data_IF_392301034180
#
_entry.id   IF_392301034180
#
_cell.length_a   1.000
_cell.length_b   1.000
_cell.length_c   1.000
_cell.angle_alpha   90.00
_cell.angle_beta   90.00
_cell.angle_gamma   90.00
#
_symmetry.space_group_name_H-M   'P 1'
#
loop_
_entity.id
_entity.type
_entity.pdbx_description
1 polymer ?
#
# COMPACT_ATOMS: atom_id res chain seq x y z
N UNK A 1 4.17 22.27 -20.27
CA UNK A 1 3.12 21.96 -19.43
C UNK A 1 2.10 22.64 -19.99
N UNK A 2 0.71 22.59 -19.76
CA UNK A 2 -0.20 22.57 -20.07
C UNK A 2 -1.02 24.03 -18.75
N UNK A 3 -1.18 25.38 -19.67
CA UNK A 3 -1.39 26.76 -19.19
C UNK A 3 -2.60 26.14 -18.00
N UNK A 4 -3.37 25.61 -18.05
CA UNK A 4 -4.12 25.21 -16.74
C UNK A 4 -3.61 24.60 -15.95
N UNK A 5 -2.05 23.91 -15.71
CA UNK A 5 -1.76 23.64 -14.44
C UNK A 5 -1.24 24.69 -13.53
N UNK A 6 -0.33 25.85 -14.34
CA UNK A 6 -0.24 26.83 -13.94
C UNK A 6 -1.12 27.65 -12.99
N UNK A 7 -2.39 28.10 -13.48
CA UNK A 7 -3.36 28.76 -13.31
C UNK A 7 -3.85 27.68 -12.06
N UNK A 8 -4.11 26.71 -11.70
CA UNK A 8 -4.30 25.87 -10.88
C UNK A 8 -3.51 26.14 -9.36
N UNK A 9 -2.69 26.00 -9.84
CA UNK A 9 -1.21 26.49 -8.76
C UNK A 9 -1.53 27.81 -8.50
N UNK A 10 -1.60 28.36 -9.02
CA UNK A 10 -1.63 30.07 -8.59
C UNK A 10 -2.74 29.68 -7.92
N UNK A 11 -3.73 29.39 -8.33
CA UNK A 11 -4.98 30.13 -7.47
C UNK A 11 -4.86 28.91 -6.42
N UNK A 12 -4.58 27.99 -5.41
CA UNK A 12 -4.52 27.35 -4.93
C UNK A 12 -3.32 27.69 -3.69
N UNK A 13 -2.14 28.42 -4.28
CA UNK A 13 -1.21 29.18 -3.91
C UNK A 13 -1.58 30.55 -3.01
N UNK A 14 -2.48 31.12 -3.95
CA UNK A 14 -3.63 32.44 -3.39
C UNK A 14 -4.26 32.19 -1.85
N UNK A 15 -4.81 31.03 -2.82
CA UNK A 15 -5.62 30.33 -1.20
C UNK A 15 -5.07 30.09 0.51
N UNK A 16 -4.08 29.18 -0.49
CA UNK A 16 -3.17 29.50 1.12
C UNK A 16 -2.62 30.07 1.54
N UNK A 17 -2.44 31.08 1.27
CA UNK A 17 -1.64 32.52 1.34
C UNK A 17 -2.72 33.06 2.12
N UNK A 18 -3.92 33.99 1.43
CA UNK A 18 -5.33 34.24 2.27
C UNK A 18 -5.62 33.44 3.63
N UNK A 19 -5.39 31.99 3.64
CA UNK A 19 -5.92 31.49 4.62
C UNK A 19 -4.70 31.80 6.28
N UNK A 20 -3.68 31.82 5.80
CA UNK A 20 -2.52 32.12 6.58
C UNK A 20 -2.70 33.53 6.75
N UNK A 21 -3.08 34.30 6.28
CA UNK A 21 -2.92 35.64 6.74
C UNK A 21 -4.57 35.97 7.21
N UNK A 22 -5.45 35.23 6.91
CA UNK A 22 -6.81 35.55 8.10
C UNK A 22 -6.47 34.63 8.75
N UNK A 23 -6.35 33.33 9.58
CA UNK A 23 -6.26 32.78 10.54
C UNK A 23 -4.92 33.06 11.68
N UNK A 24 -3.96 33.55 10.81
CA UNK A 24 -2.53 33.23 11.61
C UNK A 24 -2.27 32.01 11.53
N UNK A 25 -0.83 31.90 11.19
CA UNK A 25 0.11 30.67 10.84
C UNK A 25 -0.09 29.86 12.16
N UNK A 26 -0.07 29.66 13.05
CA UNK A 26 -0.54 28.83 13.99
C UNK A 26 -1.58 27.95 14.20
N UNK A 27 -2.93 28.63 14.07
CA UNK A 27 -3.61 28.26 13.61
C UNK A 27 -4.20 27.64 12.64
N UNK A 28 -3.49 27.79 11.34
CA UNK A 28 -3.49 27.38 10.34
C UNK A 28 -3.09 25.88 10.45
N UNK A 29 -1.52 25.61 10.84
CA UNK A 29 -1.32 24.33 11.58
C UNK A 29 -1.81 23.71 12.43
N UNK A 30 -2.64 24.36 13.34
CA UNK A 30 -3.58 23.44 13.56
C UNK A 30 -4.74 22.55 13.08
N UNK A 31 -5.32 22.79 12.18
CA UNK A 31 -6.08 22.22 11.17
C UNK A 31 -5.27 21.27 10.53
N UNK A 32 -5.38 19.69 10.40
CA UNK A 32 -4.23 18.75 9.54
C UNK A 32 -5.08 18.35 8.08
N UNK A 33 -6.27 19.18 8.29
CA UNK A 33 -6.76 19.51 6.56
C UNK A 33 -5.81 20.69 5.92
N UNK A 34 -5.51 21.58 6.62
CA UNK A 34 -4.80 23.26 5.95
C UNK A 34 -3.31 22.27 5.89
N UNK A 35 -2.69 21.27 6.81
CA UNK A 35 -1.71 20.72 6.46
C UNK A 35 -1.27 19.84 5.17
N UNK A 36 -2.44 19.03 4.81
CA UNK A 36 -2.50 18.76 3.62
C UNK A 36 -2.62 19.69 2.74
N UNK A 37 -3.54 20.82 2.66
CA UNK A 37 -3.19 21.51 1.47
C UNK A 37 -2.01 21.92 0.94
N UNK A 38 -1.17 22.55 2.37
CA UNK A 38 0.35 23.30 2.38
C UNK A 38 1.13 21.94 1.53
N UNK A 39 1.05 21.02 2.44
CA UNK A 39 2.07 19.71 1.61
C UNK A 39 1.62 19.76 -0.02
N UNK A 40 0.55 19.68 -0.78
CA UNK A 40 0.24 19.48 -2.25
C UNK A 40 0.40 20.60 -2.39
N UNK A 41 0.34 22.15 -2.13
CA UNK A 41 0.92 23.09 -2.67
C UNK A 41 2.11 23.07 -2.84
N UNK A 42 3.22 23.06 -1.78
CA UNK A 42 4.73 22.82 -1.96
C UNK A 42 5.18 21.94 -2.87
N UNK A 43 4.36 20.36 -3.10
CA UNK A 43 4.71 19.44 -3.78
C UNK A 43 4.57 19.78 -5.05
N UNK A 44 3.70 20.67 -5.18
CA UNK A 44 3.32 21.30 -6.64
C UNK A 44 3.75 22.27 -7.62
N UNK A 45 4.32 23.49 -6.84
CA UNK A 45 5.27 24.22 -6.37
C UNK A 45 6.74 23.62 -6.99
N UNK A 46 7.30 22.93 -6.54
CA UNK A 46 8.46 22.16 -6.97
C UNK A 46 8.43 21.17 -8.30
N UNK A 47 7.22 20.89 -8.41
CA UNK A 47 6.65 20.10 -9.42
C UNK A 47 6.89 20.98 -10.87
N UNK A 48 6.79 22.63 -10.06
CA UNK A 48 6.96 23.08 -11.54
C UNK A 48 8.26 23.97 -11.92
N UNK A 49 9.09 23.54 -11.49
CA UNK A 49 10.45 23.74 -11.74
C UNK A 49 11.43 22.35 -12.19
N UNK A 50 11.40 22.77 -13.22
CA UNK A 50 11.82 21.67 -14.06
C UNK A 50 13.29 21.24 -13.65
N UNK A 51 14.20 22.21 -13.20
CA UNK A 51 15.42 22.60 -13.22
C UNK A 51 16.09 21.52 -11.63
N UNK A 52 15.35 21.81 -10.61
CA UNK A 52 15.20 21.63 -9.33
C UNK A 52 14.52 20.14 -8.99
N UNK A 53 13.53 19.52 -10.23
CA UNK A 53 13.49 17.98 -10.23
C UNK A 53 14.17 17.39 -10.65
N UNK A 54 15.24 17.68 -12.02
CA UNK A 54 16.38 17.08 -12.72
C UNK A 54 17.55 17.11 -11.25
N UNK A 55 17.64 17.77 -10.32
CA UNK A 55 19.04 17.83 -9.76
C UNK A 55 18.21 16.82 -8.66
N UNK A 56 17.40 16.55 -8.00
CA UNK A 56 16.54 15.90 -7.11
C UNK A 56 16.97 14.67 -7.70
N UNK A 57 16.70 14.29 -8.97
CA UNK A 57 16.69 12.73 -9.62
C UNK A 57 14.97 12.21 -9.36
N UNK A 58 14.53 12.75 -9.23
CA UNK A 58 12.95 12.30 -9.14
C UNK A 58 12.39 12.53 -10.49
N UNK A 59 11.67 10.48 -10.88
CA UNK A 59 11.04 10.04 -11.74
C UNK A 59 10.18 10.85 -12.14
N UNK A 60 10.42 11.02 -13.51
CA UNK A 60 8.77 11.58 -14.30
C UNK A 60 7.39 11.32 -13.92
N UNK A 61 7.57 9.74 -13.40
CA UNK A 61 6.04 9.39 -12.98
C UNK A 61 5.78 9.57 -11.58
N UNK A 62 6.78 10.22 -10.31
CA UNK A 62 6.23 11.11 -9.54
C UNK A 62 5.63 12.36 -9.42
N UNK A 63 6.07 13.40 -10.65
CA UNK A 63 5.84 14.09 -10.97
C UNK A 63 3.88 14.21 -11.39
N UNK A 64 3.57 12.84 -11.97
CA UNK A 64 2.42 12.29 -12.62
C UNK A 64 1.13 12.54 -11.37
N UNK A 65 2.37 11.35 -10.25
CA UNK A 65 1.49 11.01 -9.31
C UNK A 65 1.26 12.59 -8.55
N UNK A 66 2.09 13.54 -8.14
CA UNK A 66 1.92 14.98 -7.27
C UNK A 66 0.82 15.77 -8.26
N UNK A 67 0.37 15.85 -9.53
CA UNK A 67 -0.02 16.40 -10.38
C UNK A 67 -2.17 15.40 -10.23
N UNK A 68 -1.84 14.40 -10.27
CA UNK A 68 -3.18 13.76 -9.97
C UNK A 68 -3.17 13.91 -8.19
N UNK A 69 -2.57 13.69 -7.00
CA UNK A 69 -2.97 14.11 -5.66
C UNK A 69 -3.64 15.28 -5.48
N UNK A 70 -3.94 16.33 -6.36
CA UNK A 70 -4.21 17.79 -6.29
C UNK A 70 -6.25 16.86 -6.05
N UNK A 71 -6.63 16.21 -6.72
CA UNK A 71 -8.05 15.39 -6.90
C UNK A 71 -8.32 15.60 -5.45
N UNK A 72 -7.62 14.71 -4.15
CA UNK A 72 -7.29 14.84 -3.08
C UNK A 72 -8.27 15.82 -2.63
N UNK A 73 -8.05 16.83 -2.71
CA UNK A 73 -8.66 18.35 -2.04
C UNK A 73 -9.87 17.87 -2.03
N UNK A 74 -10.36 17.48 -3.36
CA UNK A 74 -12.33 17.25 -3.24
C UNK A 74 -12.80 16.30 -2.03
N UNK A 75 -11.91 15.46 -1.08
CA UNK A 75 -11.81 14.73 -0.56
C UNK A 75 -12.53 15.89 0.94
N UNK A 76 -11.87 17.33 0.92
CA UNK A 76 -11.91 18.51 1.61
C UNK A 76 -13.32 18.69 1.72
N UNK A 77 -14.21 18.76 -0.03
CA UNK A 77 -15.09 19.45 0.20
C UNK A 77 -16.43 18.40 0.73
N UNK A 78 -16.35 17.36 0.75
CA UNK A 78 -17.31 16.49 1.18
C UNK A 78 -17.16 15.76 2.48
N UNK A 79 -18.39 16.05 2.94
CA UNK A 79 -18.23 15.78 4.17
C UNK A 79 -18.82 14.19 4.34
N UNK A 80 -19.19 13.21 4.16
CA UNK A 80 -19.28 11.92 3.42
C UNK A 80 -18.01 11.54 3.66
N UNK A 81 -17.53 12.03 2.69
CA UNK A 81 -15.72 11.11 2.66
C UNK A 81 -14.85 11.50 3.74
N UNK A 82 -14.78 12.89 4.28
CA UNK A 82 -14.21 13.09 4.98
C UNK A 82 -14.60 12.07 6.75
N UNK A 83 -16.06 11.55 6.72
CA UNK A 83 -16.67 10.35 7.80
C UNK A 83 -16.17 9.18 7.63
N UNK A 84 -16.11 8.94 6.38
CA UNK A 84 -15.15 7.70 5.30
C UNK A 84 -14.13 7.49 6.23
N UNK A 85 -13.57 8.39 6.30
CA UNK A 85 -11.52 8.35 6.09
C UNK A 85 -11.53 8.80 7.63
N UNK A 86 -12.20 9.21 8.37
CA UNK A 86 -12.16 9.17 9.83
C UNK A 86 -12.38 7.86 10.46
N UNK A 87 -13.75 6.90 9.93
CA UNK A 87 -14.05 6.00 10.02
C UNK A 87 -12.87 4.65 9.84
N UNK A 88 -12.57 4.50 8.69
CA UNK A 88 -11.27 3.86 8.09
C UNK A 88 -10.30 4.26 9.39
N UNK A 89 -9.80 5.80 9.58
CA UNK A 89 -8.65 5.34 10.67
C UNK A 89 -9.27 5.11 11.86
N UNK A 90 -10.35 5.49 12.63
CA UNK A 90 -10.33 4.95 13.81
C UNK A 90 -10.26 2.92 14.09
N UNK A 91 -10.71 2.39 12.66
CA UNK A 91 -10.59 0.98 12.25
C UNK A 91 -9.11 0.43 11.98
N UNK A 92 -7.89 1.57 11.80
CA UNK A 92 -6.69 0.43 12.03
C UNK A 92 -6.47 -0.07 12.51
N UNK A 93 -6.39 0.48 13.94
CA UNK A 93 -5.96 -0.28 15.59
C UNK A 93 -6.71 -1.58 15.32
N UNK A 94 -7.98 -1.96 15.12
CA UNK A 94 -8.35 -3.27 14.71
C UNK A 94 -7.95 -3.82 13.60
N UNK A 95 -7.75 -3.50 13.00
CA UNK A 95 -7.14 -3.87 11.46
C UNK A 95 -5.61 -4.25 11.16
N UNK A 96 -4.62 -3.54 12.40
CA UNK A 96 -3.61 -3.86 12.65
C UNK A 96 -3.67 -4.77 13.49
N UNK A 97 -4.10 -5.22 14.60
CA UNK A 97 -4.31 -6.56 15.45
C UNK A 97 -4.19 -7.75 14.83
N UNK A 98 -5.34 -7.50 13.91
CA UNK A 98 -5.56 -8.94 13.03
C UNK A 98 -4.43 -8.98 12.33
N UNK A 99 -4.27 -8.49 11.77
CA UNK A 99 -3.02 -8.43 10.43
C UNK A 99 -1.78 -8.60 11.21
N UNK A 100 -1.39 -8.64 12.38
CA UNK A 100 -0.45 -9.17 13.41
C UNK A 100 -0.52 -10.42 13.82
N UNK A 101 -1.59 -11.04 14.01
CA UNK A 101 -1.95 -12.49 14.29
C UNK A 101 -1.74 -12.95 13.09
N UNK A 102 -2.35 -12.67 11.69
CA UNK A 102 -2.43 -13.16 10.16
C UNK A 102 -0.83 -13.57 9.76
N UNK A 103 0.11 -12.42 10.52
CA UNK A 103 1.56 -12.26 10.08
C UNK A 103 1.91 -13.92 10.89
N UNK A 104 2.00 -13.77 12.28
CA UNK A 104 2.40 -15.17 13.08
C UNK A 104 1.49 -15.84 12.43
N UNK A 105 0.87 -16.27 12.05
CA UNK A 105 0.36 -17.36 11.92
C UNK A 105 1.20 -17.98 10.44
N UNK A 106 1.15 -17.11 9.55
CA UNK A 106 2.08 -16.90 8.10
C UNK A 106 3.15 -17.29 8.19
N UNK A 107 4.20 -16.67 9.35
CA UNK A 107 5.28 -17.29 9.93
C UNK A 107 5.60 -18.43 10.58
N UNK A 108 4.71 -19.02 11.42
CA UNK A 108 4.93 -20.43 12.00
C UNK A 108 4.09 -21.76 10.76
N UNK A 109 3.66 -21.22 9.64
CA UNK A 109 3.12 -22.25 8.54
C UNK A 109 4.51 -22.00 7.58
N UNK A 110 4.96 -20.74 7.47
CA UNK A 110 6.18 -21.04 6.56
C UNK A 110 7.43 -21.69 7.01
N UNK A 111 7.28 -21.74 8.17
CA UNK A 111 8.72 -22.46 8.66
C UNK A 111 8.45 -24.00 8.58
N UNK A 112 6.79 -24.06 9.07
CA UNK A 112 6.85 -25.45 9.05
C UNK A 112 6.53 -25.85 7.31
N UNK A 113 6.15 -25.09 6.88
CA UNK A 113 6.09 -25.31 5.42
C UNK A 113 7.47 -25.67 4.03
N UNK A 114 8.20 -24.78 4.71
CA UNK A 114 10.02 -25.19 4.31
C UNK A 114 10.65 -26.55 5.00
N UNK A 115 10.08 -27.03 6.09
CA UNK A 115 10.71 -28.31 6.43
C UNK A 115 9.98 -29.32 6.02
N UNK A 116 8.26 -29.36 5.74
CA UNK A 116 7.90 -30.39 4.87
C UNK A 116 8.47 -30.07 3.79
N UNK A 117 7.88 -29.36 2.81
CA UNK A 117 8.13 -29.01 1.62
C UNK A 117 8.82 -28.56 0.76
N UNK A 118 10.10 -28.36 1.44
CA UNK A 118 11.08 -27.81 0.89
C UNK A 118 12.00 -28.86 -0.46
N UNK A 119 11.58 -30.25 -0.29
CA UNK A 119 12.17 -31.02 -1.09
C UNK A 119 11.02 -31.41 -2.18
N UNK A 120 9.76 -31.25 -2.25
CA UNK A 120 8.86 -30.95 -3.22
C UNK A 120 9.64 -30.83 -4.75
N UNK A 121 9.61 -31.34 -5.83
CA UNK A 121 9.69 -31.31 -7.27
C UNK A 121 8.84 -30.27 -7.66
N UNK A 122 9.42 -29.39 -8.80
CA UNK A 122 8.81 -28.44 -10.07
C UNK A 122 7.51 -29.23 -10.14
N UNK A 123 6.15 -28.52 -10.62
CA UNK A 123 5.06 -28.99 -11.15
C UNK A 123 4.44 -27.84 -11.81
N UNK A 124 3.19 -28.01 -11.81
CA UNK A 124 2.39 -27.17 -12.46
C UNK A 124 2.07 -26.01 -11.73
N UNK A 125 1.97 -26.22 -10.40
CA UNK A 125 1.31 -25.17 -9.69
C UNK A 125 2.86 -25.05 -8.63
N UNK A 126 3.65 -25.52 -8.03
CA UNK A 126 4.93 -25.47 -7.48
C UNK A 126 6.11 -25.83 -8.32
N UNK A 127 6.47 -24.02 -8.13
CA UNK A 127 7.38 -23.89 -9.51
C UNK A 127 8.45 -22.61 -9.16
N UNK A 128 9.33 -22.05 -9.71
CA UNK A 128 10.05 -21.28 -9.43
C UNK A 128 9.47 -19.80 -8.18
N UNK A 129 8.41 -19.48 -8.53
CA UNK A 129 7.53 -18.46 -7.97
C UNK A 129 6.95 -18.92 -6.86
N UNK A 130 6.39 -19.76 -6.69
CA UNK A 130 5.64 -20.49 -5.43
C UNK A 130 6.21 -21.99 -5.00
N UNK A 131 7.12 -21.93 -4.39
CA UNK A 131 7.71 -22.71 -3.58
C UNK A 131 7.73 -22.60 -2.26
N UNK A 132 8.31 -24.02 -1.42
CA UNK A 132 8.66 -23.52 0.05
C UNK A 132 9.95 -23.70 0.33
N UNK A 133 11.08 -23.57 -0.69
CA UNK A 133 12.54 -24.03 -0.77
C UNK A 133 12.96 -22.90 0.26
N UNK A 134 12.70 -21.63 0.08
CA UNK A 134 12.97 -20.49 1.28
C UNK A 134 12.26 -19.88 2.33
N UNK A 135 12.30 -19.69 3.06
CA UNK A 135 10.92 -18.93 3.68
C UNK A 135 10.84 -17.66 3.08
N UNK A 136 10.96 -16.80 2.58
CA UNK A 136 10.19 -16.24 1.71
C UNK A 136 9.44 -16.66 0.48
N UNK A 137 9.80 -17.66 0.02
CA UNK A 137 8.82 -18.50 -1.11
C UNK A 137 7.61 -18.54 -0.47
N UNK A 138 8.32 -19.76 0.64
CA UNK A 138 6.70 -20.28 1.59
C UNK A 138 5.87 -19.17 2.09
N UNK A 139 6.33 -17.46 2.37
CA UNK A 139 5.55 -17.02 3.18
C UNK A 139 4.52 -16.43 1.21
N UNK A 140 5.60 -16.69 0.47
CA UNK A 140 4.56 -15.81 -1.05
C UNK A 140 3.60 -16.64 -1.16
N UNK A 141 4.21 -18.03 -1.01
CA UNK A 141 3.16 -19.03 -1.40
C UNK A 141 1.78 -19.37 -0.74
N UNK A 142 1.76 -19.14 0.64
CA UNK A 142 1.35 -19.30 1.74
C UNK A 142 0.09 -17.99 1.82
N UNK A 143 0.78 -16.74 1.71
CA UNK A 143 -0.03 -15.63 1.18
C UNK A 143 -1.08 -15.86 0.06
N UNK A 144 -0.54 -16.02 -1.35
CA UNK A 144 -1.33 -16.79 -2.11
C UNK A 144 -2.42 -17.63 -1.95
N UNK A 145 -1.98 -18.52 -1.31
CA UNK A 145 -2.92 -19.45 -0.87
C UNK A 145 -4.30 -18.99 0.18
N UNK A 146 -3.59 -18.02 0.82
CA UNK A 146 -4.54 -17.54 1.72
C UNK A 146 -6.24 -16.50 0.83
N UNK A 147 -5.59 -15.89 -0.06
CA UNK A 147 -6.49 -15.28 -0.86
C UNK A 147 -6.78 -16.27 -1.51
N UNK A 148 -7.18 -17.68 -1.41
CA UNK A 148 -8.11 -18.76 -2.13
C UNK A 148 -7.42 -18.89 -3.53
N UNK A 149 -6.11 -18.34 -4.15
CA UNK A 149 -5.67 -18.63 -5.53
C UNK A 149 -4.71 -20.01 -5.33
N UNK A 150 -4.83 -20.48 -6.24
CA UNK A 150 -4.18 -22.39 -6.99
C UNK A 150 -3.89 -23.33 -5.69
N UNK A 151 -4.59 -22.89 -4.64
CA UNK A 151 -4.14 -23.02 -3.16
C UNK A 151 -4.47 -25.10 -2.89
N UNK A 152 -5.15 -25.47 -3.73
CA UNK A 152 -5.97 -26.82 -4.09
C UNK A 152 -4.95 -27.32 -5.17
N UNK A 153 -4.16 -27.33 -5.89
CA UNK A 153 -3.42 -27.64 -6.83
C UNK A 153 -1.81 -27.73 -6.26
N UNK A 154 -1.59 -26.62 -5.05
CA UNK A 154 -0.59 -26.79 -4.95
C UNK A 154 -0.32 -28.14 -3.64
N UNK A 155 -1.65 -27.68 -2.58
CA UNK A 155 -1.82 -29.02 -1.94
C UNK A 155 -1.91 -30.58 -2.48
N UNK A 156 -2.68 -30.48 -3.56
CA UNK A 156 -2.07 -32.02 -4.70
C UNK A 156 -0.64 -32.14 -4.95
N UNK A 157 0.02 -31.22 -5.27
CA UNK A 157 1.67 -31.74 -5.78
C UNK A 157 2.22 -32.05 -4.40
N UNK A 158 1.86 -30.99 -3.44
CA UNK A 158 2.11 -31.52 -2.07
C UNK A 158 2.10 -33.27 -1.51
N UNK A 159 0.56 -33.62 -1.68
CA UNK A 159 0.25 -34.55 -1.37
C UNK A 159 0.76 -35.92 -2.33
N UNK A 160 0.99 -35.40 -3.52
CA UNK A 160 2.13 -36.31 -4.48
C UNK A 160 3.03 -37.05 -4.22
N UNK A 161 3.95 -35.88 -3.13
CA UNK A 161 5.35 -35.80 -2.56
C UNK A 161 5.09 -36.98 -1.50
N UNK A 162 4.81 -35.87 -0.38
CA UNK A 162 4.07 -36.48 0.71
C UNK A 162 3.20 -36.75 1.49
N UNK A 163 2.34 -37.26 0.87
CA UNK A 163 1.42 -38.04 1.07
C UNK A 163 0.12 -37.57 1.94
N UNK A 164 -0.45 -37.84 3.25
CA UNK A 164 -1.34 -37.17 3.74
C UNK A 164 -1.13 -36.27 4.87
N UNK A 165 0.41 -35.81 5.05
CA UNK A 165 1.20 -34.47 5.77
C UNK A 165 0.79 -33.69 5.46
N UNK A 166 0.57 -33.33 4.06
CA UNK A 166 0.08 -32.18 2.92
C UNK A 166 -1.11 -31.87 3.62
N UNK A 167 -2.14 -32.89 3.54
CA UNK A 167 -3.62 -32.63 3.55
C UNK A 167 -3.80 -32.09 4.92
N UNK A 168 -3.36 -32.79 5.97
CA UNK A 168 -3.34 -32.17 7.09
C UNK A 168 -3.00 -30.64 7.66
N UNK A 169 -1.70 -30.44 6.80
CA UNK A 169 -1.10 -29.48 6.72
C UNK A 169 -1.90 -28.12 6.33
N UNK A 170 -2.44 -28.44 5.20
CA UNK A 170 -3.28 -27.63 4.21
C UNK A 170 -4.88 -27.47 5.11
N UNK A 171 -5.59 -28.72 5.60
CA UNK A 171 -6.56 -28.50 6.56
C UNK A 171 -6.27 -27.35 7.46
N UNK A 172 -5.20 -27.12 8.30
CA UNK A 172 -5.06 -26.53 9.85
C UNK A 172 -4.70 -25.09 9.39
N UNK A 173 -3.79 -25.07 8.04
CA UNK A 173 -4.02 -23.70 7.28
C UNK A 173 -4.92 -22.52 7.29
#
# INVERSE_FOLDING_TARGET
MSSANYTFVAIFTFEMILKITAHGFQYYWHVNWNKFDFIIVILSLVAIDEDMVQQMNVNVTCLRIIRVSRLLRMIKTSDSLKSLLKTLYMSIGNILTTATLLTLLLFVFAVAGMSLFGSVPDGDFINEHANFRTFYDSIITLWRACTGESWNGIMHECYSSKGIIAIVFWIIF
#
